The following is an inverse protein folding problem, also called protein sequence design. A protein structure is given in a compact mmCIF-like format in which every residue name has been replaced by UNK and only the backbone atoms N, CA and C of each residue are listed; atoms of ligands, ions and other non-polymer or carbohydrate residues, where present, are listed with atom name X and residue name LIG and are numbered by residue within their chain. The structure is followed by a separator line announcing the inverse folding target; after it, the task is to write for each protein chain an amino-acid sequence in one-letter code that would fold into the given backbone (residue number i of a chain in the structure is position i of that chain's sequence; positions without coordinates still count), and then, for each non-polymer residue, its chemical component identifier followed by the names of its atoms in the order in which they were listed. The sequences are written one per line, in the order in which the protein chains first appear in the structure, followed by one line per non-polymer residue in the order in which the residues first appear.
data_IF_800238666083
#
_entry.id   IF_800238666083
#
_cell.length_a   1.000
_cell.length_b   1.000
_cell.length_c   1.000
_cell.angle_alpha   90.00
_cell.angle_beta   90.00
_cell.angle_gamma   90.00
#
_symmetry.space_group_name_H-M   'P 1'
#
loop_
_entity.id
_entity.type
_entity.pdbx_description
1 polymer ?
#
# COMPACT_ATOMS: atom_id res chain seq x y z
N UNK A 1 6.78 -6.23 23.61
CA UNK A 1 7.32 -7.66 22.67
C UNK A 1 7.65 -6.90 21.48
N UNK A 2 7.11 -5.48 20.69
CA UNK A 2 7.70 -5.19 19.47
C UNK A 2 8.88 -5.29 18.43
N UNK A 3 9.93 -5.02 19.71
CA UNK A 3 11.24 -5.27 19.66
C UNK A 3 11.92 -6.69 19.33
N UNK A 4 11.40 -7.40 19.63
CA UNK A 4 11.79 -8.84 19.75
C UNK A 4 10.96 -9.18 18.38
N UNK A 5 9.86 -9.14 17.56
CA UNK A 5 8.87 -9.20 16.42
C UNK A 5 10.26 -8.32 15.32
N UNK A 6 10.51 -7.11 15.36
CA UNK A 6 11.32 -6.13 14.79
C UNK A 6 12.28 -6.80 14.05
N UNK A 7 13.52 -7.59 15.45
CA UNK A 7 14.81 -7.99 14.92
C UNK A 7 14.70 -9.62 14.36
N UNK A 8 13.25 -10.17 14.86
CA UNK A 8 12.91 -11.35 14.09
C UNK A 8 12.79 -10.72 12.52
N UNK A 9 12.26 -9.68 12.20
CA UNK A 9 11.99 -9.49 10.92
C UNK A 9 13.27 -9.21 10.24
N UNK A 10 14.34 -8.93 11.06
CA UNK A 10 15.55 -8.35 10.13
C UNK A 10 16.45 -9.24 9.83
N UNK A 11 16.25 -10.78 10.90
CA UNK A 11 16.78 -11.67 10.74
C UNK A 11 16.17 -12.79 9.85
N UNK A 12 15.13 -12.50 9.53
CA UNK A 12 14.51 -13.76 8.66
C UNK A 12 14.44 -12.80 7.34
N UNK A 13 14.81 -12.20 6.75
CA UNK A 13 14.62 -11.62 5.54
C UNK A 13 13.88 -10.13 5.07
N UNK A 14 13.54 -9.60 6.41
CA UNK A 14 12.74 -8.02 6.27
C UNK A 14 14.03 -6.91 5.68
N UNK A 15 15.13 -7.37 5.90
CA UNK A 15 15.80 -6.56 5.44
C UNK A 15 16.36 -6.35 4.50
N UNK A 16 15.99 -7.71 3.71
CA UNK A 16 16.62 -7.84 2.17
C UNK A 16 15.20 -7.21 1.29
N UNK A 17 14.00 -7.61 1.64
CA UNK A 17 12.69 -7.30 1.67
C UNK A 17 13.07 -5.49 1.59
N UNK A 18 12.99 -4.98 2.33
CA UNK A 18 13.21 -3.42 2.75
C UNK A 18 14.07 -2.82 1.92
N UNK A 19 15.00 -3.24 1.38
CA UNK A 19 16.14 -2.65 0.75
C UNK A 19 15.51 -3.14 -0.60
N UNK A 20 15.25 -4.10 -1.25
CA UNK A 20 14.13 -4.15 -2.71
C UNK A 20 13.16 -3.37 -2.73
N UNK A 21 12.11 -2.79 -1.38
CA UNK A 21 11.52 -1.91 -2.17
C UNK A 21 11.85 -0.46 -1.90
N UNK A 22 13.18 -0.07 -1.57
CA UNK A 22 13.67 1.10 -1.40
C UNK A 22 14.78 1.23 -2.51
N UNK A 23 15.16 0.33 -3.13
CA UNK A 23 15.21 0.33 -4.32
C UNK A 23 14.47 0.80 -5.75
N UNK A 24 12.91 0.15 -5.43
CA UNK A 24 11.86 0.18 -6.44
C UNK A 24 11.45 1.47 -6.13
N UNK A 25 11.49 2.08 -4.75
CA UNK A 25 11.20 3.76 -4.78
C UNK A 25 11.93 4.76 -5.08
N UNK A 26 13.64 4.37 -5.27
CA UNK A 26 14.25 5.45 -6.00
C UNK A 26 14.34 4.97 -7.14
N UNK A 27 13.59 3.94 -8.13
CA UNK A 27 13.68 3.80 -9.11
C UNK A 27 12.77 4.42 -9.66
N UNK A 28 11.03 4.15 -8.76
CA UNK A 28 10.15 5.00 -9.11
C UNK A 28 10.22 6.74 -9.23
N UNK A 29 11.55 7.21 -8.30
CA UNK A 29 11.66 8.45 -8.51
C UNK A 29 12.50 8.66 -9.54
N UNK A 30 13.52 8.26 -9.84
CA UNK A 30 14.02 8.78 -11.10
C UNK A 30 13.15 8.14 -12.60
N UNK A 31 11.91 7.54 -12.04
CA UNK A 31 11.03 7.76 -13.37
C UNK A 31 9.78 8.53 -12.92
N UNK A 32 10.32 10.14 -13.43
CA UNK A 32 9.22 10.94 -13.04
C UNK A 32 8.07 10.55 -13.44
N UNK A 33 7.60 10.12 -14.38
CA UNK A 33 5.89 9.83 -14.63
C UNK A 33 5.52 8.79 -13.33
N UNK A 34 6.04 8.38 -12.80
CA UNK A 34 5.37 7.29 -11.68
C UNK A 34 5.70 7.65 -10.08
N UNK A 35 6.05 9.31 -10.16
CA UNK A 35 5.51 10.01 -8.95
C UNK A 35 4.28 9.54 -8.03
N UNK A 36 2.80 9.13 -8.47
CA UNK A 36 1.96 8.67 -7.67
C UNK A 36 2.40 8.06 -7.25
N UNK A 37 3.28 6.76 -7.96
CA UNK A 37 3.42 5.13 -7.05
C UNK A 37 4.63 5.08 -5.87
N UNK A 38 5.57 6.28 -6.30
CA UNK A 38 6.73 6.21 -5.18
C UNK A 38 6.12 6.44 -3.90
N UNK A 39 5.09 7.50 -3.68
CA UNK A 39 4.42 7.25 -2.35
C UNK A 39 3.48 6.28 -2.15
N UNK A 40 3.56 5.18 -2.50
CA UNK A 40 2.73 3.95 -1.99
C UNK A 40 4.12 2.93 -1.82
N UNK A 41 5.09 2.61 -2.51
CA UNK A 41 6.19 2.29 -2.54
C UNK A 41 7.20 2.82 -1.90
N UNK A 42 7.32 3.60 -0.68
CA UNK A 42 7.86 4.62 0.05
C UNK A 42 6.91 3.62 1.44
N UNK A 43 5.20 3.91 1.70
CA UNK A 43 4.92 3.53 2.61
C UNK A 43 5.45 1.60 2.79
N UNK A 44 5.37 0.84 2.02
CA UNK A 44 5.48 -0.24 1.96
C UNK A 44 6.92 -0.66 2.31
N UNK A 45 7.82 0.27 1.88
CA UNK A 45 9.51 0.08 2.38
C UNK A 45 9.15 0.25 3.67
N UNK A 46 8.81 1.50 4.52
CA UNK A 46 8.68 1.69 5.64
C UNK A 46 8.16 0.43 6.85
N UNK A 47 6.61 -0.03 6.06
CA UNK A 47 5.97 -0.96 6.82
C UNK A 47 6.76 -2.33 6.52
N UNK A 48 7.91 -2.46 5.56
CA UNK A 48 8.48 -3.53 5.85
C UNK A 48 9.56 -3.41 6.82
N UNK A 49 10.59 -2.45 7.55
CA UNK A 49 11.62 -2.29 7.78
C UNK A 49 11.10 -2.62 9.78
N UNK A 50 10.14 -2.07 9.75
CA UNK A 50 9.11 -1.72 11.21
C UNK A 50 7.93 -2.38 11.18
N UNK A 51 7.36 -3.75 10.78
CA UNK A 51 6.05 -4.28 10.47
C UNK A 51 5.09 -4.29 11.63
N UNK A 52 5.93 -4.43 13.13
CA UNK A 52 5.35 -4.90 14.32
C UNK A 52 5.64 -3.19 15.24
N UNK A 53 4.16 -2.93 15.41
CA UNK A 53 3.80 -1.94 16.00
C UNK A 53 3.16 -0.46 15.66
N UNK A 54 2.69 -0.90 13.77
CA UNK A 54 2.29 -0.04 13.40
C UNK A 54 0.52 -0.60 13.29
N UNK A 55 -0.07 0.16 13.56
CA UNK A 55 -1.77 -0.64 13.44
C UNK A 55 -2.49 -0.29 12.56
N UNK A 56 -2.92 -0.66 11.69
CA UNK A 56 -3.52 -0.64 9.90
C UNK A 56 -4.91 -0.02 10.56
N UNK A 57 -5.37 1.35 10.50
CA UNK A 57 -6.41 2.19 10.67
C UNK A 57 -6.92 2.17 10.07
N UNK A 58 -8.75 2.24 9.37
CA UNK A 58 -9.16 2.87 8.14
C UNK A 58 -9.13 4.04 7.87
N UNK A 59 -8.94 4.70 6.77
CA UNK A 59 -8.42 5.73 6.55
C UNK A 59 -9.88 7.03 7.05
N UNK A 60 -11.03 6.20 7.07
CA UNK A 60 -12.35 7.41 7.41
C UNK A 60 -12.51 7.24 8.75
N UNK A 61 -11.33 6.65 9.48
CA UNK A 61 -11.68 6.80 10.83
C UNK A 61 -10.62 7.98 11.32
N UNK A 62 -8.95 7.76 10.42
CA UNK A 62 -7.86 8.46 10.63
C UNK A 62 -8.26 9.77 9.98
N UNK A 63 -9.40 10.29 9.01
CA UNK A 63 -9.48 11.52 8.19
C UNK A 63 -11.43 11.70 7.96
N UNK A 64 -11.79 11.35 9.30
CA UNK A 64 -13.48 11.40 8.92
C UNK A 64 -13.97 13.05 8.14
N UNK A 65 -13.26 13.76 7.90
CA UNK A 65 -13.76 15.35 7.45
C UNK A 65 -13.25 14.95 5.55
N UNK A 66 -12.80 13.82 5.21
CA UNK A 66 -12.47 13.55 3.55
C UNK A 66 -13.23 12.55 3.11
N UNK A 67 -14.08 11.64 4.15
CA UNK A 67 -15.16 10.90 4.18
C UNK A 67 -15.95 11.67 2.61
N UNK A 68 -16.40 11.33 1.69
CA UNK A 68 -17.24 12.35 0.24
C UNK A 68 -17.91 10.73 -0.18
N UNK A 69 -19.46 10.58 -0.24
CA UNK A 69 -20.07 9.82 -0.81
C UNK A 69 -20.10 9.63 -1.99
N UNK A 70 -19.37 10.78 -2.86
CA UNK A 70 -19.18 10.75 -4.09
C UNK A 70 -18.20 9.52 -4.49
N UNK A 71 -17.00 9.59 -4.04
CA UNK A 71 -16.10 9.06 -3.83
C UNK A 71 -16.52 7.19 -3.60
N UNK A 72 -17.18 7.20 -2.43
CA UNK A 72 -17.48 5.95 -2.13
C UNK A 72 -18.32 5.32 -3.33
N UNK A 73 -19.45 5.86 -3.50
CA UNK A 73 -20.46 5.59 -4.74
C UNK A 73 -19.57 5.70 -6.08
N UNK A 74 -18.94 6.27 -6.03
CA UNK A 74 -17.98 6.31 -7.50
C UNK A 74 -16.94 4.63 -7.52
N UNK A 75 -16.52 4.02 -6.57
CA UNK A 75 -15.69 2.85 -6.55
C UNK A 75 -16.57 1.73 -6.21
N UNK A 76 -17.78 2.19 -5.65
CA UNK A 76 -18.98 0.94 -5.60
C UNK A 76 -19.63 0.44 -7.23
N UNK A 77 -19.81 1.89 -8.44
CA UNK A 77 -20.08 1.71 -9.48
C UNK A 77 -18.85 1.32 -10.18
N UNK A 78 -18.03 1.68 -10.46
CA UNK A 78 -16.30 1.09 -11.24
C UNK A 78 -16.20 -0.38 -10.44
N UNK A 79 -16.33 -0.83 -9.17
CA UNK A 79 -16.61 -2.20 -8.59
C UNK A 79 -17.71 -3.39 -9.89
N UNK A 80 -19.08 -2.80 -9.89
CA UNK A 80 -19.95 -3.34 -10.36
C UNK A 80 -19.67 -3.40 -11.82
N UNK A 81 -18.85 -2.04 -12.58
CA UNK A 81 -18.66 -1.95 -13.90
C UNK A 81 -17.71 -3.17 -14.27
N UNK A 82 -16.32 -3.06 -13.22
CA UNK A 82 -15.28 -4.13 -13.94
C UNK A 82 -16.21 -5.43 -13.59
N UNK A 83 -16.75 -5.80 -12.40
CA UNK A 83 -17.40 -6.85 -11.74
C UNK A 83 -18.17 -7.76 -13.82
N UNK A 84 -18.45 -7.21 -14.21
CA UNK A 84 -19.11 -7.16 -15.77
C UNK A 84 -18.53 -7.25 -16.90
N UNK A 85 -18.02 -6.27 -16.97
CA UNK A 85 -16.98 -6.25 -18.21
C UNK A 85 -15.50 -7.23 -17.86
N UNK A 86 -14.80 -7.27 -16.64
CA UNK A 86 -14.25 -8.15 -16.62
C UNK A 86 -14.36 -9.78 -16.11
N UNK A 87 -15.67 -10.02 -15.66
CA UNK A 87 -15.89 -11.64 -15.59
C UNK A 87 -16.93 -11.86 -16.92
N UNK A 88 -16.65 -10.93 -17.67
CA UNK A 88 -18.05 -11.71 -19.29
C UNK A 88 -16.73 -12.06 -20.12
N UNK A 89 -15.61 -11.28 -19.87
CA UNK A 89 -14.55 -11.50 -20.86
C UNK A 89 -13.76 -12.95 -21.12
N UNK A 90 -13.75 -13.67 -20.30
CA UNK A 90 -12.86 -14.58 -20.10
C UNK A 90 -13.87 -16.09 -19.85
N UNK A 91 -14.90 -16.23 -20.91
CA UNK A 91 -15.80 -17.25 -20.88
C UNK A 91 -15.75 -17.43 -22.58
#
# INVERSE_FOLDING_TARGET
MRTVLNILNFVLGGFATTLAWLLATLVSIVLIFTLPLTRSCWEITKLSLFPYGNEAIHVDELNPAAKSVLMNTGGTVLNIFWLLFSAGGYA
#
